data_IF_246353287747
#
_entry.id   IF_246353287747
#
_cell.length_a   1.000
_cell.length_b   1.000
_cell.length_c   1.000
_cell.angle_alpha   90.00
_cell.angle_beta   90.00
_cell.angle_gamma   90.00
#
_symmetry.space_group_name_H-M   'P 1'
#
loop_
_entity.id
_entity.type
_entity.pdbx_description
1 polymer ?
#
# COMPACT_ATOMS: atom_id res chain seq x y z
N UNK A 1 52.83 -35.09 29.56
CA UNK A 1 52.34 -36.58 29.32
C UNK A 1 50.81 -36.00 28.77
N UNK A 2 50.15 -35.97 27.52
CA UNK A 2 48.65 -35.80 27.24
C UNK A 2 48.66 -36.88 26.32
N UNK A 3 47.12 -38.08 26.86
CA UNK A 3 46.68 -38.40 25.47
C UNK A 3 45.23 -38.28 25.14
N UNK A 4 45.32 -38.08 23.68
CA UNK A 4 44.35 -38.10 22.66
C UNK A 4 42.80 -38.83 23.06
N UNK A 5 41.64 -38.73 22.75
CA UNK A 5 41.45 -39.69 21.64
C UNK A 5 40.71 -38.75 20.66
N UNK A 6 40.79 -39.77 19.54
CA UNK A 6 40.53 -39.86 18.10
C UNK A 6 39.05 -39.93 17.99
N UNK A 7 38.51 -39.30 17.24
CA UNK A 7 36.88 -39.91 16.78
C UNK A 7 37.02 -39.88 15.31
N UNK A 8 37.04 -40.75 14.34
CA UNK A 8 36.72 -40.69 12.71
C UNK A 8 35.43 -41.43 12.43
N UNK A 9 35.11 -41.33 11.05
CA UNK A 9 34.12 -42.12 10.48
C UNK A 9 32.88 -41.45 9.76
N UNK A 10 33.57 -41.33 8.52
CA UNK A 10 32.45 -41.79 8.04
C UNK A 10 30.95 -41.49 7.71
N UNK A 11 30.83 -41.65 5.91
CA UNK A 11 28.86 -41.86 5.79
C UNK A 11 28.27 -41.04 6.06
N UNK A 12 27.47 -40.61 4.56
CA UNK A 12 27.36 -40.90 3.38
C UNK A 12 25.85 -39.90 2.70
N UNK A 13 26.23 -39.58 1.43
CA UNK A 13 24.85 -39.34 0.61
C UNK A 13 23.83 -40.38 0.61
N UNK A 14 22.91 -39.92 0.90
CA UNK A 14 22.12 -40.49 -0.60
C UNK A 14 20.81 -39.40 -0.87
N UNK A 15 20.61 -39.27 -2.28
CA UNK A 15 19.71 -39.52 -2.64
C UNK A 15 18.34 -39.80 -2.75
N UNK A 16 17.26 -39.17 -1.94
CA UNK A 16 15.92 -40.01 -3.06
C UNK A 16 15.50 -38.95 -3.81
N UNK A 17 14.30 -39.05 -5.26
CA UNK A 17 13.89 -38.47 -6.38
C UNK A 17 12.41 -38.92 -5.27
N UNK A 18 11.47 -37.86 -5.14
CA UNK A 18 10.28 -37.92 -6.24
C UNK A 18 9.56 -36.90 -5.97
N UNK A 19 9.04 -36.60 -7.42
CA UNK A 19 7.51 -36.01 -7.66
C UNK A 19 6.35 -35.21 -6.65
N UNK A 20 6.06 -34.46 -6.86
CA UNK A 20 4.79 -33.66 -6.97
C UNK A 20 4.56 -32.52 -8.16
N UNK A 21 4.30 -32.73 -9.22
CA UNK A 21 3.51 -31.94 -10.62
C UNK A 21 2.14 -30.97 -9.69
N UNK A 22 2.28 -29.86 -9.58
CA UNK A 22 1.47 -28.71 -9.27
C UNK A 22 1.76 -27.81 -10.48
N UNK A 23 0.71 -27.90 -11.55
CA UNK A 23 0.12 -26.67 -12.49
C UNK A 23 0.00 -25.59 -11.19
N UNK A 24 0.51 -23.95 -11.13
CA UNK A 24 0.18 -23.05 -10.48
C UNK A 24 0.12 -21.87 -11.78
N UNK A 25 -0.64 -21.69 -12.73
CA UNK A 25 -0.22 -20.09 -13.63
C UNK A 25 0.13 -19.06 -12.20
N UNK A 26 1.43 -19.03 -12.24
CA UNK A 26 2.01 -17.78 -11.89
C UNK A 26 1.51 -16.78 -12.37
N UNK A 27 0.44 -15.87 -12.42
CA UNK A 27 0.05 -14.44 -12.70
C UNK A 27 1.25 -13.57 -13.18
N UNK A 28 1.83 -13.07 -14.50
CA UNK A 28 2.15 -12.21 -14.68
C UNK A 28 2.82 -11.47 -13.79
N UNK A 29 4.34 -11.56 -13.82
CA UNK A 29 4.93 -10.41 -12.99
C UNK A 29 5.22 -9.41 -14.06
N UNK A 30 4.51 -8.63 -13.58
CA UNK A 30 4.36 -6.71 -14.01
C UNK A 30 5.92 -6.60 -13.38
N UNK A 31 6.93 -6.23 -13.97
CA UNK A 31 8.21 -5.47 -13.38
C UNK A 31 8.02 -4.27 -12.33
N UNK A 32 8.01 -4.92 -11.21
CA UNK A 32 8.11 -3.54 -10.06
C UNK A 32 9.39 -3.05 -10.11
N UNK A 33 9.15 -1.97 -10.93
CA UNK A 33 10.08 -1.13 -10.92
C UNK A 33 10.50 0.08 -9.54
N UNK A 34 11.81 0.33 -9.47
CA UNK A 34 12.55 0.53 -8.50
C UNK A 34 12.04 1.22 -7.58
N UNK A 35 10.43 1.64 -7.41
CA UNK A 35 10.51 2.94 -6.47
C UNK A 35 10.73 2.67 -4.99
N UNK A 36 11.21 3.40 -4.47
CA UNK A 36 11.46 3.44 -3.11
C UNK A 36 10.30 3.38 -2.52
N UNK A 37 10.22 2.20 -1.91
CA UNK A 37 9.19 1.75 -0.46
C UNK A 37 8.93 2.97 0.29
N UNK A 38 8.31 3.78 0.24
CA UNK A 38 7.69 4.90 0.67
C UNK A 38 7.04 3.73 2.06
N UNK A 39 7.18 4.11 3.48
CA UNK A 39 6.58 3.03 4.26
C UNK A 39 4.84 2.87 3.97
N UNK A 40 4.55 2.04 3.60
CA UNK A 40 3.18 1.47 2.99
C UNK A 40 2.25 2.71 4.11
N UNK A 41 2.47 2.54 5.58
CA UNK A 41 1.88 2.46 6.79
C UNK A 41 1.30 4.17 6.41
N UNK A 42 2.19 4.94 6.65
CA UNK A 42 2.09 6.61 6.35
C UNK A 42 0.98 7.06 4.99
N UNK A 43 1.12 6.28 3.81
CA UNK A 43 0.22 6.93 2.70
C UNK A 43 -1.22 5.96 2.62
N UNK A 44 -1.10 5.19 3.90
CA UNK A 44 -2.33 4.26 3.91
C UNK A 44 -3.15 5.12 4.58
N UNK A 45 -2.45 5.65 5.83
CA UNK A 45 -3.16 6.29 7.05
C UNK A 45 -3.89 7.73 6.09
N UNK A 46 -2.88 8.00 5.48
CA UNK A 46 -3.58 9.37 4.84
C UNK A 46 -4.95 9.26 3.55
N UNK A 47 -4.90 7.93 3.35
CA UNK A 47 -5.94 7.33 2.48
C UNK A 47 -6.86 7.14 3.36
N UNK A 48 -7.18 6.37 4.33
CA UNK A 48 -8.37 6.88 5.32
C UNK A 48 -8.58 8.55 6.12
N UNK A 49 -7.59 9.13 6.64
CA UNK A 49 -8.25 9.88 6.50
C UNK A 49 -9.02 11.01 5.14
N UNK A 50 -8.76 10.84 4.29
CA UNK A 50 -9.24 10.98 3.12
C UNK A 50 -10.53 10.92 3.06
N UNK A 51 -10.94 9.38 2.52
CA UNK A 51 -12.02 8.27 2.58
C UNK A 51 -12.78 8.74 3.98
N UNK A 52 -12.36 8.75 5.53
CA UNK A 52 -12.87 9.15 6.71
C UNK A 52 -13.87 10.47 6.81
N UNK A 53 -13.12 11.39 5.93
CA UNK A 53 -13.95 12.76 5.62
C UNK A 53 -15.23 12.21 4.88
N UNK A 54 -14.98 11.93 3.58
CA UNK A 54 -16.23 11.70 2.96
C UNK A 54 -17.18 10.83 3.48
N UNK A 55 -16.60 9.71 4.09
CA UNK A 55 -17.32 8.64 5.02
C UNK A 55 -18.38 9.36 6.10
N UNK A 56 -18.24 10.66 6.86
CA UNK A 56 -18.71 11.65 7.18
C UNK A 56 -19.38 12.67 6.83
N UNK A 57 -19.05 12.99 5.43
CA UNK A 57 -20.05 13.88 4.76
C UNK A 57 -20.62 12.84 3.53
N UNK A 58 -21.43 11.73 4.25
CA UNK A 58 -22.14 11.01 3.03
C UNK A 58 -23.15 11.23 1.86
N UNK A 59 -22.24 12.14 0.84
CA UNK A 59 -23.03 12.52 -0.46
C UNK A 59 -22.29 12.15 -1.50
N UNK A 60 -22.91 11.63 -2.48
CA UNK A 60 -22.24 11.36 -3.73
C UNK A 60 -21.82 12.18 -4.79
N UNK A 61 -20.65 12.53 -5.07
CA UNK A 61 -20.05 13.65 -5.87
C UNK A 61 -19.60 15.04 -4.64
N UNK A 62 -19.76 14.81 -3.36
CA UNK A 62 -19.22 15.36 -2.49
C UNK A 62 -17.71 16.17 -2.75
N UNK A 63 -18.13 17.58 -2.73
CA UNK A 63 -16.57 18.24 -2.90
C UNK A 63 -16.06 18.49 -1.50
N UNK A 64 -14.78 17.92 -1.49
CA UNK A 64 -13.51 18.50 -0.58
C UNK A 64 -13.15 19.63 -0.67
N UNK A 65 -13.22 21.00 -0.11
CA UNK A 65 -12.61 22.12 -0.53
C UNK A 65 -11.01 21.92 -0.43
N UNK A 66 -10.09 23.06 -1.46
CA UNK A 66 -9.26 23.22 -0.68
C UNK A 66 -8.77 23.66 0.81
N UNK A 67 -9.49 24.19 1.48
CA UNK A 67 -10.25 24.61 2.90
C UNK A 67 -10.28 23.42 4.03
N UNK A 68 -11.25 22.50 3.11
CA UNK A 68 -11.68 21.16 3.67
C UNK A 68 -10.03 20.39 4.10
N UNK A 69 -9.56 19.93 2.86
CA UNK A 69 -8.22 19.66 2.58
C UNK A 69 -7.43 19.62 4.23
N UNK A 70 -6.99 21.09 4.08
CA UNK A 70 -6.05 21.67 4.96
C UNK A 70 -6.73 21.81 6.32
N UNK A 71 -7.37 21.71 6.82
CA UNK A 71 -8.20 21.61 7.68
C UNK A 71 -8.54 20.04 8.23
N UNK A 72 -8.60 19.67 7.54
CA UNK A 72 -9.07 18.13 7.84
C UNK A 72 -8.07 17.50 7.79
N UNK A 73 -7.42 17.47 6.66
CA UNK A 73 -6.07 16.33 6.23
C UNK A 73 -4.86 17.05 6.61
N UNK A 74 -4.32 18.24 6.10
CA UNK A 74 -3.07 18.39 6.15
C UNK A 74 -2.45 19.36 7.32
N UNK A 75 -3.68 19.74 8.59
CA UNK A 75 -3.63 20.02 9.94
C UNK A 75 -3.17 18.86 10.83
N UNK A 76 -3.76 17.69 10.45
CA UNK A 76 -3.53 16.42 10.88
C UNK A 76 -2.37 15.63 10.67
N UNK A 77 -2.01 15.61 9.42
CA UNK A 77 -0.75 15.11 8.83
C UNK A 77 0.66 15.29 10.15
N UNK A 78 1.38 14.07 10.36
CA UNK A 78 2.53 14.39 10.89
C UNK A 78 3.58 14.49 9.27
N UNK A 79 4.72 14.57 10.30
CA UNK A 79 6.30 15.15 8.94
C UNK A 79 6.37 14.29 7.99
N UNK A 80 6.29 13.00 9.09
CA UNK A 80 6.45 11.57 8.12
C UNK A 80 5.19 11.08 6.85
N UNK A 81 4.25 12.06 6.99
CA UNK A 81 2.74 11.73 5.98
C UNK A 81 3.04 12.85 5.39
N UNK A 82 3.29 14.27 4.94
CA UNK A 82 3.63 14.73 4.24
C UNK A 82 3.71 14.48 2.86
N UNK A 83 4.97 13.75 2.91
CA UNK A 83 5.40 13.18 1.58
C UNK A 83 4.90 12.25 1.33
N UNK A 84 3.75 11.43 1.95
CA UNK A 84 3.06 10.19 1.64
C UNK A 84 1.48 11.28 0.77
N UNK A 85 1.38 12.26 1.33
CA UNK A 85 -0.06 13.09 0.81
C UNK A 85 -0.36 12.89 -0.72
N UNK A 86 0.65 13.22 -1.26
CA UNK A 86 0.55 13.31 -3.03
C UNK A 86 0.29 12.01 -3.23
N UNK A 87 1.25 11.23 -3.22
CA UNK A 87 1.05 9.17 -3.33
C UNK A 87 -0.47 8.82 -3.01
N UNK A 88 -0.80 9.30 -2.05
CA UNK A 88 -2.27 9.05 -1.13
C UNK A 88 -3.25 9.20 -2.24
N UNK A 89 -3.30 11.04 -2.45
CA UNK A 89 -4.38 11.43 -3.53
C UNK A 89 -4.11 10.64 -5.01
N UNK A 90 -2.65 10.33 -5.66
CA UNK A 90 -2.80 9.67 -6.54
C UNK A 90 -3.17 8.65 -6.81
N UNK A 91 -2.85 7.89 -5.65
CA UNK A 91 -3.53 6.60 -5.68
C UNK A 91 -5.17 6.53 -5.67
N UNK A 92 -5.82 7.26 -5.02
CA UNK A 92 -7.13 7.49 -4.47
C UNK A 92 -7.80 7.80 -6.56
N UNK A 93 -6.79 9.15 -6.44
CA UNK A 93 -7.19 9.49 -8.46
C UNK A 93 -7.17 8.11 -9.23
N UNK A 94 -6.48 7.39 -9.27
CA UNK A 94 -5.85 6.19 -9.89
C UNK A 94 -7.03 5.39 -10.09
N UNK A 95 -7.02 4.83 -9.09
CA UNK A 95 -8.04 3.72 -7.99
C UNK A 95 -9.55 4.10 -8.52
N UNK A 96 -9.86 5.77 -9.06
CA UNK A 96 -11.21 5.86 -9.63
C UNK A 96 -11.67 6.70 -8.58
N UNK A 97 -11.45 6.39 -7.02
CA UNK A 97 -11.99 6.75 -6.10
C UNK A 97 -12.70 8.10 -5.76
N UNK A 98 -11.63 9.09 -6.19
CA UNK A 98 -11.82 10.85 -6.31
C UNK A 98 -11.75 11.26 -7.80
N UNK A 99 -12.01 12.36 -7.83
CA UNK A 99 -11.50 13.02 -9.00
C UNK A 99 -10.91 14.38 -8.22
N UNK A 100 -9.80 14.85 -8.80
CA UNK A 100 -9.06 16.10 -8.35
C UNK A 100 -9.32 17.13 -9.39
N UNK A 101 -9.98 18.11 -9.11
CA UNK A 101 -10.30 19.10 -10.01
C UNK A 101 -8.75 19.93 -10.73
N UNK A 102 -9.18 20.92 -11.67
CA UNK A 102 -7.79 22.22 -12.25
C UNK A 102 -6.99 22.30 -11.37
N UNK A 103 -7.75 22.68 -9.63
CA UNK A 103 -7.14 23.72 -8.70
C UNK A 103 -5.79 22.93 -8.34
N UNK A 104 -6.09 21.49 -8.37
CA UNK A 104 -5.15 20.43 -7.70
C UNK A 104 -4.98 20.04 -6.71
N UNK A 105 -5.87 20.65 -6.23
CA UNK A 105 -6.22 20.29 -4.08
C UNK A 105 -7.63 19.79 -4.24
N UNK A 106 -8.92 20.37 -4.82
CA UNK A 106 -10.15 20.36 -4.45
C UNK A 106 -10.27 18.72 -4.45
N UNK A 107 -10.93 17.86 -3.95
CA UNK A 107 -11.30 16.53 -4.50
C UNK A 107 -12.73 16.46 -4.72
N UNK A 108 -13.25 15.55 -5.60
CA UNK A 108 -14.83 15.35 -5.61
C UNK A 108 -14.87 13.74 -5.35
N UNK A 109 -15.83 12.78 -4.62
CA UNK A 109 -16.02 11.35 -4.65
C UNK A 109 -17.00 11.02 -5.77
N UNK A 110 -16.11 10.15 -6.14
CA UNK A 110 -16.42 9.30 -7.47
C UNK A 110 -18.10 8.53 -6.91
N UNK A 111 -18.54 8.31 -8.01
CA UNK A 111 -19.50 7.15 -7.33
C UNK A 111 -18.63 5.87 -7.21
N UNK A 112 -17.79 5.36 -7.93
CA UNK A 112 -16.99 4.13 -7.07
C UNK A 112 -16.44 4.40 -5.87
N UNK A 113 -15.97 5.65 -5.35
CA UNK A 113 -15.54 6.00 -4.29
C UNK A 113 -17.00 6.11 -2.82
N UNK A 114 -17.94 6.63 -3.18
CA UNK A 114 -18.99 6.18 -2.51
C UNK A 114 -19.48 5.00 -2.20
N UNK A 115 -19.70 3.99 -3.17
CA UNK A 115 -19.59 2.78 -2.96
C UNK A 115 -18.49 1.74 -2.40
N UNK A 116 -17.54 2.65 -2.49
CA UNK A 116 -16.39 1.64 -1.75
C UNK A 116 -16.40 2.01 -0.47
N UNK A 117 -17.07 3.05 -0.13
CA UNK A 117 -17.43 3.56 1.69
C UNK A 117 -18.51 3.43 1.81
N UNK A 118 -19.70 2.85 1.58
CA UNK A 118 -20.91 2.90 1.12
C UNK A 118 -21.50 1.41 2.08
#
# INVERSE_FOLDING_TARGET
MKPSPKKNYNNAKPSPKNKNNSNNNSSRKRSSSKDKKVDVAPKNEVKEMFMGWFKRNRSLGQIMTKEDVVTNIIKKLDSKQNDALAEAMNELKYNGFIEVKEDGVTLLLTKKGYESIS
#
